data_IF_419757067566
#
_entry.id   IF_419757067566
#
_cell.length_a   1.000
_cell.length_b   1.000
_cell.length_c   1.000
_cell.angle_alpha   90.00
_cell.angle_beta   90.00
_cell.angle_gamma   90.00
#
_symmetry.space_group_name_H-M   'P 1'
#
loop_
_entity.id
_entity.type
_entity.pdbx_description
1 polymer ?
#
# COMPACT_ATOMS: atom_id res chain seq x y z
N UNK A 1 29.34 -8.05 37.97
CA UNK A 1 28.51 -6.97 37.54
C UNK A 1 28.38 -7.54 35.65
N UNK A 2 27.00 -7.94 35.80
CA UNK A 2 26.86 -8.60 34.72
C UNK A 2 26.67 -7.55 33.80
N UNK A 3 27.29 -7.32 32.54
CA UNK A 3 27.74 -6.70 31.29
C UNK A 3 25.94 -6.94 31.04
N UNK A 4 24.70 -5.97 31.11
CA UNK A 4 23.27 -6.18 30.19
C UNK A 4 23.41 -6.10 28.71
N UNK A 5 24.01 -6.70 27.65
CA UNK A 5 23.94 -6.69 26.21
C UNK A 5 22.83 -5.97 26.34
N UNK A 6 23.05 -4.99 25.69
CA UNK A 6 21.87 -4.32 25.33
C UNK A 6 21.48 -4.40 24.11
N UNK A 7 20.38 -5.40 23.64
CA UNK A 7 19.97 -5.52 22.36
C UNK A 7 19.72 -4.47 21.65
N UNK A 8 20.31 -4.16 20.04
CA UNK A 8 19.91 -2.78 19.40
C UNK A 8 18.24 -2.86 19.37
N UNK A 9 17.58 -3.76 19.26
CA UNK A 9 15.76 -3.78 18.98
C UNK A 9 15.71 -3.07 20.38
N UNK A 10 16.08 -3.70 21.44
CA UNK A 10 15.45 -2.55 22.89
C UNK A 10 15.86 -1.44 22.95
N UNK A 11 16.69 -0.70 22.25
CA UNK A 11 17.71 0.43 22.37
C UNK A 11 16.70 1.10 21.30
N UNK A 12 16.33 0.64 20.15
CA UNK A 12 15.12 1.40 19.04
C UNK A 12 13.93 1.47 19.97
N UNK A 13 13.30 0.65 20.69
CA UNK A 13 12.35 0.43 21.20
C UNK A 13 11.97 1.65 22.41
N UNK A 14 12.98 1.66 23.20
CA UNK A 14 13.47 2.86 24.08
C UNK A 14 13.48 4.03 23.67
N UNK A 15 14.22 4.00 22.81
CA UNK A 15 14.13 5.50 21.55
C UNK A 15 12.87 6.05 21.06
N UNK A 16 11.99 5.05 20.60
CA UNK A 16 10.84 5.42 20.34
C UNK A 16 9.44 4.98 21.45
N UNK A 17 9.66 4.48 22.56
CA UNK A 17 9.41 5.09 23.89
C UNK A 17 8.89 6.49 24.28
N UNK A 18 10.65 6.68 24.37
CA UNK A 18 10.96 7.89 24.99
C UNK A 18 10.42 9.61 24.24
N UNK A 19 10.04 9.32 22.87
CA UNK A 19 10.02 10.32 22.19
C UNK A 19 9.04 10.12 20.89
N UNK A 20 7.96 9.38 21.24
CA UNK A 20 7.14 9.35 19.93
C UNK A 20 5.36 10.15 20.74
N UNK A 21 5.25 11.07 21.35
CA UNK A 21 4.08 11.60 21.27
C UNK A 21 3.62 12.19 20.20
N UNK A 22 3.74 11.45 19.11
CA UNK A 22 2.69 11.69 17.54
C UNK A 22 1.48 11.34 18.17
N UNK A 23 0.68 12.96 18.73
CA UNK A 23 -0.36 12.75 18.67
C UNK A 23 -1.17 12.06 18.18
N UNK A 24 -2.33 10.96 18.65
CA UNK A 24 -3.13 10.04 18.29
C UNK A 24 -3.63 10.08 16.68
N UNK A 25 -2.45 9.45 16.15
CA UNK A 25 -2.43 9.14 14.37
C UNK A 25 -3.28 7.83 14.29
N UNK A 26 -4.29 7.17 14.77
CA UNK A 26 -4.87 6.49 14.80
C UNK A 26 -5.98 6.18 13.38
N UNK A 27 -5.46 5.08 12.70
CA UNK A 27 -6.22 4.97 11.54
C UNK A 27 -7.94 5.31 11.71
N UNK A 28 -8.35 6.59 10.55
CA UNK A 28 -9.21 7.16 10.56
C UNK A 28 -10.73 6.45 10.56
N UNK A 29 -11.43 4.86 11.15
CA UNK A 29 -12.34 4.10 10.65
C UNK A 29 -13.45 4.69 10.70
N UNK A 30 -13.67 6.04 10.82
CA UNK A 30 -15.43 7.10 10.43
C UNK A 30 -15.10 7.02 8.79
N UNK A 31 -14.00 6.65 8.19
CA UNK A 31 -13.92 7.08 6.63
C UNK A 31 -14.94 5.81 5.84
N UNK A 32 -14.99 4.56 6.75
CA UNK A 32 -15.84 3.42 6.43
C UNK A 32 -17.41 3.25 6.63
N UNK A 33 -18.35 3.22 6.04
CA UNK A 33 -19.60 2.77 5.93
C UNK A 33 -20.16 2.00 7.55
N UNK A 34 -21.04 2.10 8.72
CA UNK A 34 -21.37 1.45 9.52
C UNK A 34 -21.23 -0.17 9.57
N UNK A 35 -21.21 -0.41 8.32
CA UNK A 35 -21.21 -2.22 8.64
C UNK A 35 -20.33 -2.95 8.51
N UNK A 36 -19.09 -1.94 7.39
CA UNK A 36 -17.69 -2.26 7.54
C UNK A 36 -16.88 -1.42 9.36
N UNK A 37 -17.28 -0.53 9.59
CA UNK A 37 -16.69 -0.08 10.95
C UNK A 37 -16.93 -1.39 11.98
N UNK A 38 -18.37 -2.05 11.73
CA UNK A 38 -18.92 -2.64 12.74
C UNK A 38 -17.84 -3.98 12.84
N UNK A 39 -17.79 -4.53 11.73
CA UNK A 39 -16.67 -5.19 11.35
C UNK A 39 -15.14 -5.20 11.66
N UNK A 40 -14.73 -4.17 11.29
CA UNK A 40 -13.68 -3.65 12.30
C UNK A 40 -13.62 -3.86 13.41
N UNK A 41 -14.58 -3.20 14.23
CA UNK A 41 -14.96 -3.22 15.84
C UNK A 41 -14.85 -4.77 16.11
N UNK A 42 -15.25 -5.51 15.83
CA UNK A 42 -15.69 -7.18 16.27
C UNK A 42 -14.31 -8.02 15.78
N UNK A 43 -13.49 -7.53 14.89
CA UNK A 43 -12.42 -8.23 14.32
C UNK A 43 -11.29 -7.60 15.57
N UNK A 44 -11.28 -6.51 15.44
CA UNK A 44 -10.59 -6.23 16.51
C UNK A 44 -10.68 -6.28 18.47
N UNK A 45 -12.19 -6.55 18.51
CA UNK A 45 -12.41 -7.28 19.85
C UNK A 45 -11.90 -8.60 20.34
N UNK A 46 -12.63 -9.38 19.11
CA UNK A 46 -12.50 -10.53 19.26
C UNK A 46 -11.06 -11.41 19.03
N UNK A 47 -10.31 -10.97 18.02
CA UNK A 47 -9.26 -11.26 17.46
C UNK A 47 -7.98 -10.62 18.31
N UNK A 48 -8.18 -9.50 18.57
CA UNK A 48 -6.87 -8.53 19.25
C UNK A 48 -6.24 -7.65 18.16
N UNK A 49 -6.77 -8.21 16.96
CA UNK A 49 -5.61 -7.30 15.84
C UNK A 49 -5.41 -5.85 16.11
N UNK A 50 -4.76 -4.92 15.27
CA UNK A 50 -4.55 -3.55 15.73
C UNK A 50 -5.72 -2.86 14.25
N UNK A 51 -6.12 -2.25 14.58
CA UNK A 51 -7.35 -1.80 13.98
C UNK A 51 -6.74 -1.09 12.86
N UNK A 52 -5.30 -0.06 12.81
CA UNK A 52 -4.68 -0.14 11.45
C UNK A 52 -4.23 -0.89 10.67
N UNK A 53 -4.44 -2.18 11.22
CA UNK A 53 -3.87 -2.99 10.47
C UNK A 53 -5.58 -4.08 9.13
N UNK A 54 -6.17 -3.92 9.87
CA UNK A 54 -7.36 -4.76 9.67
C UNK A 54 -8.10 -3.14 8.68
N UNK A 55 -8.22 -2.43 9.08
CA UNK A 55 -8.70 -0.94 8.23
C UNK A 55 -8.24 -0.84 6.85
N UNK A 56 -6.61 -0.99 6.88
CA UNK A 56 -5.67 -0.24 5.72
C UNK A 56 -6.05 -1.80 5.04
N UNK A 57 -6.48 -3.31 5.18
CA UNK A 57 -6.08 -4.21 4.56
C UNK A 57 -7.77 -4.34 4.46
N UNK A 58 -8.96 -4.26 4.67
CA UNK A 58 -9.96 -3.76 3.73
C UNK A 58 -10.12 -2.67 2.81
N UNK A 59 -9.13 -1.57 3.56
CA UNK A 59 -9.07 -0.36 2.19
C UNK A 59 -8.40 -1.13 0.71
N UNK A 60 -7.81 -1.98 1.11
CA UNK A 60 -6.90 -2.34 -0.08
C UNK A 60 -8.17 -3.80 -1.09
N UNK A 61 -8.77 -4.63 -0.03
CA UNK A 61 -9.75 -5.47 -0.61
C UNK A 61 -10.69 -4.61 -1.39
N UNK A 62 -11.15 -3.75 -0.68
CA UNK A 62 -12.35 -2.92 -1.58
C UNK A 62 -11.48 -2.07 -3.01
N UNK A 63 -10.64 -1.53 -2.90
CA UNK A 63 -9.62 -0.85 -3.59
C UNK A 63 -9.73 -2.86 -5.22
N UNK A 64 -9.39 -3.99 -4.79
CA UNK A 64 -8.99 -4.55 -5.55
C UNK A 64 -10.58 -5.17 -6.04
N UNK A 65 -11.96 -5.07 -5.47
CA UNK A 65 -13.30 -5.44 -5.39
C UNK A 65 -13.61 -4.99 -6.65
N UNK A 66 -13.47 -3.15 -6.75
CA UNK A 66 -13.25 -1.99 -7.44
C UNK A 66 -12.60 -2.33 -8.77
N UNK A 67 -11.46 -2.53 -8.82
CA UNK A 67 -10.26 -2.86 -10.08
C UNK A 67 -10.95 -1.97 -11.09
N UNK A 68 -10.75 -2.31 -12.31
CA UNK A 68 -10.77 -1.50 -13.53
C UNK A 68 -12.35 -1.16 -14.31
N UNK A 69 -12.97 -1.24 -12.78
CA UNK A 69 -14.65 -1.30 -13.41
C UNK A 69 -14.94 0.35 -13.39
N UNK A 70 -14.63 0.99 -12.57
CA UNK A 70 -14.47 2.63 -12.31
C UNK A 70 -13.17 3.01 -12.20
N UNK A 71 -13.31 4.41 -13.44
CA UNK A 71 -12.43 5.67 -12.67
C UNK A 71 -12.89 6.78 -12.20
N UNK A 72 -12.28 7.79 -11.38
CA UNK A 72 -12.89 8.77 -11.36
C UNK A 72 -12.11 9.61 -11.75
N UNK A 73 -12.59 10.92 -12.02
CA UNK A 73 -12.22 12.15 -13.32
C UNK A 73 -12.16 12.79 -12.23
N UNK A 74 -10.96 13.79 -12.05
CA UNK A 74 -10.73 15.39 -11.80
C UNK A 74 -10.95 16.37 -12.55
N UNK A 75 -10.24 16.48 -13.81
CA UNK A 75 -10.10 16.63 -14.47
C UNK A 75 -10.17 16.35 -15.96
N UNK A 76 -10.82 17.13 -17.10
CA UNK A 76 -11.01 15.75 -18.12
C UNK A 76 -9.80 15.55 -18.33
N UNK A 77 -9.32 14.39 -19.12
CA UNK A 77 -8.20 13.79 -19.14
C UNK A 77 -7.29 13.31 -18.12
N UNK A 78 -7.80 13.98 -16.91
CA UNK A 78 -6.63 13.85 -15.73
C UNK A 78 -7.79 12.03 -14.79
N UNK A 79 -7.63 10.77 -14.61
CA UNK A 79 -8.62 9.74 -14.58
C UNK A 79 -7.84 9.11 -13.64
N UNK A 80 -8.14 8.67 -12.29
CA UNK A 80 -7.13 7.44 -11.49
C UNK A 80 -8.49 6.46 -11.30
N UNK A 81 -7.34 5.37 -11.11
CA UNK A 81 -8.16 4.22 -10.76
C UNK A 81 -8.22 3.73 -9.07
N UNK A 82 -8.74 2.74 -8.32
CA UNK A 82 -8.66 2.68 -7.39
C UNK A 82 -7.50 1.78 -6.62
N UNK A 83 -6.64 1.77 -7.54
CA UNK A 83 -4.89 1.00 -7.34
C UNK A 83 -4.16 1.42 -5.92
N UNK A 84 -4.13 0.91 -5.62
CA UNK A 84 -3.01 1.04 -3.94
C UNK A 84 -1.71 -0.17 -3.78
N UNK A 85 -0.83 0.93 -3.26
CA UNK A 85 0.40 0.20 -3.04
C UNK A 85 0.48 0.46 -1.66
N UNK A 86 0.19 -0.77 -0.64
CA UNK A 86 0.56 -0.59 0.77
C UNK A 86 1.11 -1.52 1.25
N UNK A 87 2.00 -1.30 2.66
CA UNK A 87 2.76 -1.79 3.12
C UNK A 87 2.64 -1.84 4.31
N UNK A 88 2.13 -3.31 5.41
CA UNK A 88 1.97 -3.10 6.81
C UNK A 88 2.99 -3.24 7.54
N UNK A 89 3.69 -2.30 8.44
CA UNK A 89 5.14 -2.37 9.17
C UNK A 89 4.49 -2.40 10.64
N UNK A 90 5.54 -3.37 10.80
CA UNK A 90 5.77 -3.64 12.25
C UNK A 90 6.75 -4.99 12.59
N UNK A 91 6.70 -4.84 13.97
CA UNK A 91 8.09 -6.08 14.57
C UNK A 91 7.16 -7.44 14.17
N UNK A 92 8.23 -8.74 14.28
CA UNK A 92 7.62 -10.00 14.54
C UNK A 92 6.92 -10.37 15.67
N UNK A 93 5.56 -10.55 15.10
CA UNK A 93 4.43 -11.42 16.56
C UNK A 93 3.09 -9.88 16.29
N UNK A 94 3.83 -8.71 15.67
CA UNK A 94 2.40 -7.70 15.98
C UNK A 94 1.33 -8.27 15.41
N UNK A 95 1.30 -9.61 14.72
CA UNK A 95 -0.20 -10.24 14.25
C UNK A 95 -0.50 -9.10 12.73
N UNK A 96 0.62 -9.14 11.89
CA UNK A 96 0.31 -7.95 10.79
C UNK A 96 -0.01 -9.09 9.20
N UNK A 97 -0.04 -10.48 9.45
CA UNK A 97 -0.35 -11.28 8.53
C UNK A 97 -1.78 -11.73 8.92
N UNK A 98 -2.14 -11.56 9.57
CA UNK A 98 -3.97 -12.37 10.04
C UNK A 98 -4.76 -11.43 9.72
N UNK A 99 -5.34 -9.81 10.01
CA UNK A 99 -5.29 -9.15 9.38
C UNK A 99 -5.81 -8.96 7.96
N UNK A 100 -4.77 -9.12 7.17
CA UNK A 100 -4.13 -8.95 5.68
C UNK A 100 -5.16 -10.57 5.65
N UNK A 101 -5.08 -11.81 5.81
CA UNK A 101 -5.22 -12.80 5.46
C UNK A 101 -7.18 -12.48 5.59
N UNK A 102 -7.70 -12.26 6.71
CA UNK A 102 -9.13 -11.61 7.11
C UNK A 102 -9.16 -10.91 5.63
N UNK A 103 -9.17 -9.75 5.53
CA UNK A 103 -9.51 -9.07 4.37
C UNK A 103 -9.41 -9.54 2.80
N UNK A 104 -8.60 -10.61 2.69
CA UNK A 104 -7.99 -11.11 1.40
C UNK A 104 -8.64 -12.26 0.96
N UNK A 105 -9.45 -13.06 2.09
CA UNK A 105 -10.38 -14.14 2.22
C UNK A 105 -11.46 -14.27 1.27
N UNK A 106 -12.06 -13.14 0.84
CA UNK A 106 -13.18 -13.34 -0.03
C UNK A 106 -12.56 -13.71 -1.61
N UNK A 107 -11.55 -12.85 -1.67
CA UNK A 107 -10.95 -13.14 -3.45
C UNK A 107 -10.16 -14.72 -2.82
N UNK A 108 -9.19 -15.76 -2.16
CA UNK A 108 -9.43 -16.45 -1.97
C UNK A 108 -9.99 -17.44 -2.71
N UNK A 109 -10.98 -17.59 -1.67
CA UNK A 109 -12.53 -18.11 -2.07
C UNK A 109 -12.86 -18.24 -3.47
N UNK A 110 -13.44 -16.97 -4.22
CA UNK A 110 -13.28 -16.87 -5.42
C UNK A 110 -12.33 -17.38 -6.51
N UNK A 111 -11.02 -17.58 -6.10
CA UNK A 111 -9.78 -17.76 -6.88
C UNK A 111 -9.98 -19.39 -6.66
N UNK A 112 -10.01 -19.39 -5.63
CA UNK A 112 -10.47 -21.50 -5.39
C UNK A 112 -11.43 -22.01 -6.23
N UNK A 113 -12.53 -21.30 -6.41
CA UNK A 113 -13.22 -21.59 -7.11
C UNK A 113 -13.87 -21.62 -8.44
N UNK A 114 -13.05 -20.25 -9.14
CA UNK A 114 -12.75 -20.22 -10.29
C UNK A 114 -11.69 -21.14 -10.79
N UNK A 115 -10.67 -21.66 -9.81
CA UNK A 115 -9.35 -22.35 -10.46
C UNK A 115 -10.59 -24.12 -10.65
N UNK A 116 -11.77 -24.56 -10.03
CA UNK A 116 -11.90 -25.77 -10.15
C UNK A 116 -12.55 -25.52 -11.40
N UNK A 117 -13.46 -24.26 -11.84
CA UNK A 117 -14.25 -24.14 -13.13
C UNK A 117 -13.01 -24.10 -14.32
N UNK A 118 -12.01 -23.78 -14.27
CA UNK A 118 -10.61 -23.91 -15.25
C UNK A 118 -10.20 -25.14 -15.33
N UNK A 119 -9.64 -25.84 -14.28
CA UNK A 119 -9.03 -27.34 -14.34
C UNK A 119 -10.27 -28.16 -14.98
N UNK A 120 -11.95 -28.17 -15.13
CA UNK A 120 -12.46 -28.98 -15.44
C UNK A 120 -13.00 -28.55 -17.12
N UNK A 121 -13.04 -26.86 -17.54
CA UNK A 121 -13.18 -26.62 -19.10
C UNK A 121 -11.73 -26.65 -19.38
N UNK A 122 -10.41 -27.15 -18.62
CA UNK A 122 -9.24 -26.98 -19.19
C UNK A 122 -9.11 -28.88 -19.87
N UNK A 123 -9.24 -29.64 -18.87
CA UNK A 123 -10.15 -30.74 -19.38
C UNK A 123 -10.83 -31.38 -20.54
N UNK A 124 -11.80 -30.85 -20.32
CA UNK A 124 -12.43 -30.83 -21.77
C UNK A 124 -11.84 -30.10 -23.01
N UNK A 125 -10.91 -29.00 -22.56
CA UNK A 125 -10.40 -28.17 -24.08
C UNK A 125 -9.38 -29.52 -24.47
N UNK A 126 -8.67 -29.99 -23.53
CA UNK A 126 -7.17 -30.90 -23.92
C UNK A 126 -7.96 -32.11 -24.55
N UNK A 127 -9.20 -32.74 -23.85
CA UNK A 127 -9.83 -33.75 -24.80
C UNK A 127 -10.10 -33.39 -26.49
N UNK A 128 -10.60 -32.18 -26.08
CA UNK A 128 -11.48 -31.63 -27.72
C UNK A 128 -10.49 -31.64 -28.44
N UNK A 129 -9.14 -30.88 -27.89
CA UNK A 129 -7.89 -30.57 -28.68
C UNK A 129 -6.91 -31.69 -29.62
N UNK A 130 -6.98 -32.81 -28.79
CA UNK A 130 -6.81 -34.21 -29.27
C UNK A 130 -6.90 -34.61 -30.56
N UNK A 131 -8.30 -34.50 -30.61
CA UNK A 131 -9.27 -35.13 -31.83
C UNK A 131 -9.06 -34.36 -33.23
N UNK A 132 -8.96 -35.17 -33.92
CA UNK A 132 -9.06 -34.84 -35.50
C UNK A 132 -9.90 -33.70 -35.66
N UNK A 133 -9.63 -32.82 -36.64
CA UNK A 133 -10.50 -31.59 -37.38
C UNK A 133 -12.12 -31.97 -37.56
N UNK A 134 -12.04 -32.76 -38.11
CA UNK A 134 -12.89 -34.03 -38.51
C UNK A 134 -13.64 -34.75 -37.75
N UNK A 135 -13.80 -35.06 -36.54
CA UNK A 135 -13.54 -35.64 -35.45
C UNK A 135 -14.67 -34.18 -34.73
N UNK A 136 -13.31 -33.44 -34.27
CA UNK A 136 -14.34 -32.04 -33.38
C UNK A 136 -15.71 -32.08 -34.23
N UNK A 137 -15.57 -31.51 -35.35
CA UNK A 137 -16.87 -31.06 -36.34
C UNK A 137 -17.81 -32.22 -36.21
N UNK A 138 -17.77 -33.64 -36.17
CA UNK A 138 -18.80 -34.41 -35.56
C UNK A 138 -19.16 -34.71 -34.83
N UNK A 139 -18.52 -33.88 -33.59
CA UNK A 139 -18.79 -34.30 -32.38
C UNK A 139 -19.51 -32.88 -32.42
N UNK A 140 -19.63 -31.86 -32.84
CA UNK A 140 -20.49 -30.66 -32.53
C UNK A 140 -19.41 -29.27 -32.09
N UNK A 141 -17.93 -29.74 -31.72
CA UNK A 141 -17.01 -28.91 -31.41
C UNK A 141 -16.96 -27.68 -32.60
N UNK A 142 -16.18 -26.77 -32.00
CA UNK A 142 -15.34 -25.77 -33.22
C UNK A 142 -13.66 -26.41 -33.17
N UNK A 143 -13.93 -26.42 -34.59
CA UNK A 143 -12.65 -26.53 -35.17
C UNK A 143 -11.73 -26.24 -34.87
N UNK A 144 -11.39 -24.55 -34.09
CA UNK A 144 -10.38 -23.82 -33.34
C UNK A 144 -11.32 -23.79 -31.93
N UNK A 145 -10.95 -24.75 -31.06
CA UNK A 145 -11.62 -24.28 -29.83
C UNK A 145 -10.76 -23.10 -29.09
N UNK A 146 -11.41 -22.60 -28.22
CA UNK A 146 -10.58 -21.19 -27.27
C UNK A 146 -9.83 -22.24 -26.05
N UNK A 147 -9.03 -21.64 -25.77
CA UNK A 147 -8.16 -22.38 -24.60
C UNK A 147 -8.60 -21.29 -22.79
N UNK A 148 -9.60 -22.09 -22.48
CA UNK A 148 -9.87 -21.65 -21.32
C UNK A 148 -9.45 -20.63 -20.28
N UNK A 149 -9.41 -19.49 -19.82
CA UNK A 149 -9.06 -18.12 -19.42
C UNK A 149 -9.38 -18.99 -17.87
N UNK A 150 -7.79 -18.76 -16.93
CA UNK A 150 -8.09 -18.85 -15.67
C UNK A 150 -8.51 -17.27 -15.00
N UNK A 151 -9.52 -17.00 -14.45
CA UNK A 151 -9.63 -16.33 -13.83
C UNK A 151 -9.60 -15.92 -12.42
N UNK A 152 -8.50 -14.59 -11.61
CA UNK A 152 -8.34 -14.63 -10.77
C UNK A 152 -8.14 -13.51 -10.26
N UNK A 153 -8.28 -12.86 -9.18
CA UNK A 153 -7.79 -11.78 -8.61
C UNK A 153 -6.20 -11.19 -8.34
N UNK A 154 -5.75 -12.46 -7.15
CA UNK A 154 -4.50 -13.02 -6.48
C UNK A 154 -3.35 -13.19 -7.34
N UNK A 155 -2.36 -12.57 -6.75
CA UNK A 155 -0.73 -12.99 -7.33
C UNK A 155 0.31 -13.02 -6.38
N UNK A 156 0.62 -13.84 -5.98
CA UNK A 156 2.05 -13.83 -5.31
C UNK A 156 3.57 -13.88 -5.66
N UNK A 157 3.76 -14.90 -6.00
CA UNK A 157 5.56 -14.83 -6.42
C UNK A 157 5.41 -15.20 -8.30
N UNK A 158 5.88 -13.82 -8.56
CA UNK A 158 5.71 -13.89 -9.90
C UNK A 158 6.23 -12.82 -10.53
N UNK A 159 6.86 -12.77 -11.81
CA UNK A 159 7.91 -12.22 -12.88
C UNK A 159 7.36 -11.15 -13.38
N UNK A 160 7.64 -9.72 -13.62
CA UNK A 160 6.46 -8.87 -14.41
C UNK A 160 6.24 -9.35 -15.83
N UNK A 161 6.67 -10.37 -16.12
CA UNK A 161 6.43 -11.07 -17.75
C UNK A 161 5.23 -12.00 -17.56
N UNK A 162 5.32 -12.90 -16.46
CA UNK A 162 3.92 -13.65 -15.76
C UNK A 162 3.24 -12.94 -15.77
N UNK A 163 3.26 -11.80 -14.67
CA UNK A 163 2.40 -10.65 -14.31
C UNK A 163 1.45 -10.44 -15.61
N UNK A 164 2.76 -9.80 -16.53
CA UNK A 164 1.96 -9.15 -18.19
C UNK A 164 0.97 -9.96 -18.57
N UNK A 165 1.28 -10.95 -18.47
CA UNK A 165 0.42 -12.35 -19.66
C UNK A 165 -0.81 -13.04 -18.54
N UNK A 166 -0.63 -12.55 -17.00
CA UNK A 166 -2.02 -12.90 -16.29
C UNK A 166 -3.24 -11.93 -16.54
N UNK A 167 -2.45 -10.78 -16.42
CA UNK A 167 -3.09 -9.40 -16.68
C UNK A 167 -4.12 -9.32 -17.43
N UNK A 168 -3.17 -9.46 -18.85
CA UNK A 168 -3.91 -9.63 -20.22
C UNK A 168 -5.07 -10.56 -20.59
N UNK A 169 -5.14 -11.95 -19.43
CA UNK A 169 -6.26 -12.25 -19.18
C UNK A 169 -7.27 -11.83 -18.32
N UNK A 170 -6.80 -11.32 -17.25
CA UNK A 170 -7.46 -10.58 -16.20
C UNK A 170 -7.81 -9.11 -16.27
N UNK A 171 -8.20 -8.93 -17.27
CA UNK A 171 -8.54 -7.02 -17.74
C UNK A 171 -8.94 -5.99 -16.49
N UNK A 172 -9.92 -7.01 -15.18
CA UNK A 172 -10.33 -6.38 -14.33
C UNK A 172 -9.43 -5.72 -13.14
N UNK A 173 -8.40 -6.63 -13.30
CA UNK A 173 -6.85 -5.99 -12.31
C UNK A 173 -6.66 -7.04 -11.47
N UNK A 174 -5.02 -7.21 -10.73
CA UNK A 174 -4.76 -8.06 -9.83
C UNK A 174 -4.35 -7.41 -8.75
N UNK A 175 -3.78 -8.18 -7.84
CA UNK A 175 -3.28 -8.19 -6.09
C UNK A 175 -2.11 -8.47 -6.11
N UNK A 176 -0.92 -7.87 -6.22
CA UNK A 176 0.30 -8.63 -5.68
C UNK A 176 0.08 -8.50 -3.81
N UNK A 177 0.04 -9.91 -3.70
CA UNK A 177 -0.01 -9.92 -1.90
C UNK A 177 0.70 -11.09 -1.48
N UNK A 178 1.48 -10.37 -0.47
CA UNK A 178 3.05 -11.33 -0.15
C UNK A 178 3.21 -11.14 1.39
N UNK A 179 3.14 -12.14 2.13
CA UNK A 179 3.30 -12.17 3.47
C UNK A 179 4.74 -11.02 4.17
N UNK A 180 6.01 -10.94 3.14
CA UNK A 180 6.88 -9.88 3.43
C UNK A 180 6.89 -9.68 2.13
N UNK A 181 7.04 -8.17 2.13
CA UNK A 181 7.64 -7.58 0.92
C UNK A 181 9.15 -7.44 0.81
N UNK A 182 9.79 -7.55 1.68
CA UNK A 182 11.23 -7.61 1.27
C UNK A 182 11.56 -8.45 0.62
N UNK A 183 10.90 -9.64 -0.18
CA UNK A 183 11.43 -10.19 -0.64
C UNK A 183 11.00 -9.75 -2.03
N UNK A 184 9.65 -9.17 -2.43
CA UNK A 184 9.51 -8.25 -3.72
C UNK A 184 10.82 -7.26 -3.78
N UNK A 185 10.69 -6.12 -2.74
CA UNK A 185 12.03 -5.27 -3.32
C UNK A 185 13.43 -6.22 -3.99
N UNK A 186 13.77 -7.38 -3.00
CA UNK A 186 14.88 -8.16 -3.53
C UNK A 186 14.99 -8.38 -5.16
N UNK A 187 13.87 -8.85 -5.47
CA UNK A 187 13.97 -9.14 -6.88
C UNK A 187 13.84 -8.36 -8.20
N UNK A 188 13.75 -6.87 -7.46
CA UNK A 188 13.96 -5.80 -8.37
C UNK A 188 15.48 -5.95 -9.14
N UNK A 189 16.41 -6.40 -8.62
CA UNK A 189 18.37 -6.26 -9.34
C UNK A 189 18.19 -7.54 -9.69
N UNK A 190 17.59 -8.61 -9.76
CA UNK A 190 17.94 -10.25 -9.68
C UNK A 190 18.62 -10.39 -10.80
N UNK A 191 18.27 -10.02 -12.02
CA UNK A 191 18.18 -10.07 -13.68
C UNK A 191 18.34 -8.81 -14.24
N UNK A 192 17.36 -8.09 -13.98
CA UNK A 192 18.40 -6.98 -14.74
C UNK A 192 18.63 -5.63 -14.27
N UNK A 193 19.50 -4.80 -13.91
CA UNK A 193 19.34 -3.26 -12.81
C UNK A 193 18.40 -2.71 -13.58
N UNK A 194 16.99 -2.76 -12.42
CA UNK A 194 16.26 -1.19 -13.02
C UNK A 194 15.02 -1.49 -13.66
N UNK A 195 15.08 -2.75 -14.63
CA UNK A 195 14.01 -2.86 -15.50
C UNK A 195 12.20 -3.05 -14.66
N UNK A 196 12.69 -3.78 -13.59
CA UNK A 196 11.36 -4.28 -12.85
C UNK A 196 10.87 -2.96 -11.80
N UNK A 197 11.79 -1.94 -11.11
CA UNK A 197 11.10 -0.99 -10.73
C UNK A 197 10.33 0.16 -11.62
N UNK A 198 11.31 0.09 -12.84
CA UNK A 198 10.54 0.97 -13.93
C UNK A 198 8.66 -0.17 -14.51
N UNK A 199 9.00 -0.70 -14.87
CA UNK A 199 7.37 -1.06 -14.61
C UNK A 199 6.66 -1.80 -13.73
N UNK A 200 7.38 -1.27 -12.39
CA UNK A 200 6.05 -0.91 -11.13
C UNK A 200 5.59 0.54 -10.98
N UNK A 201 6.56 1.27 -11.63
CA UNK A 201 6.46 3.12 -11.62
C UNK A 201 5.47 2.90 -12.67
N UNK A 202 5.44 2.49 -13.67
CA UNK A 202 4.09 2.48 -14.61
C UNK A 202 3.40 1.86 -14.48
N UNK A 203 2.93 0.78 -14.09
CA UNK A 203 2.00 -0.06 -13.37
C UNK A 203 1.34 1.38 -12.66
N UNK A 204 2.06 1.64 -11.40
CA UNK A 204 1.14 2.79 -10.87
C UNK A 204 0.82 4.08 -11.34
N UNK A 205 1.28 4.74 -12.74
CA UNK A 205 0.96 5.32 -13.28
C UNK A 205 -0.26 4.98 -14.31
N UNK A 206 -0.86 4.30 -14.30
CA UNK A 206 -1.76 3.15 -15.38
C UNK A 206 -1.04 3.69 -16.50
N UNK A 207 0.10 3.75 -17.09
CA UNK A 207 0.64 3.53 -18.16
C UNK A 207 0.30 2.39 -18.62
N UNK A 208 0.22 2.61 -20.16
CA UNK A 208 0.20 1.39 -21.05
C UNK A 208 1.67 0.42 -20.84
N UNK A 209 1.69 -0.83 -20.74
CA UNK A 209 3.16 -1.55 -20.66
C UNK A 209 2.79 -2.55 -21.90
N UNK A 210 4.20 -2.93 -22.20
CA UNK A 210 4.42 -3.46 -23.51
C UNK A 210 5.82 -4.68 -23.28
N UNK A 211 5.05 -5.79 -23.60
CA UNK A 211 6.17 -7.19 -22.96
C UNK A 211 6.60 -7.74 -24.14
N UNK A 212 7.62 -7.31 -24.70
CA UNK A 212 8.34 -7.99 -26.08
C UNK A 212 8.97 -9.37 -25.41
N UNK A 213 8.41 -10.44 -26.13
CA UNK A 213 9.64 -11.74 -25.91
C UNK A 213 10.16 -12.14 -26.82
N UNK A 214 11.16 -12.12 -26.65
CA UNK A 214 12.31 -13.50 -27.41
C UNK A 214 12.02 -14.64 -27.86
N UNK A 215 11.63 -14.83 -28.49
CA UNK A 215 10.77 -16.21 -29.02
C UNK A 215 9.30 -16.49 -28.95
N UNK A 216 8.73 -15.40 -28.43
CA UNK A 216 6.48 -14.96 -29.15
C UNK A 216 7.00 -13.94 -30.11
N UNK A 217 6.26 -14.94 -31.11
CA UNK A 217 5.35 -13.58 -32.09
C UNK A 217 4.69 -12.70 -31.80
N UNK A 218 4.13 -12.58 -30.04
CA UNK A 218 3.03 -11.81 -29.89
C UNK A 218 3.76 -10.83 -28.57
N UNK A 219 3.67 -9.79 -29.06
CA UNK A 219 4.02 -9.01 -27.72
C UNK A 219 2.46 -9.07 -26.93
N UNK A 220 2.93 -8.90 -25.57
CA UNK A 220 1.68 -8.38 -24.70
C UNK A 220 1.48 -7.07 -24.62
N UNK A 221 0.45 -6.18 -24.83
CA UNK A 221 0.19 -4.24 -24.81
C UNK A 221 -0.86 -4.98 -23.66
N UNK A 222 -0.70 -3.98 -22.63
CA UNK A 222 -1.86 -3.99 -21.59
C UNK A 222 -1.94 -2.63 -21.23
N UNK A 223 -3.29 -1.92 -22.26
CA UNK A 223 -3.69 -0.25 -22.25
C UNK A 223 -3.86 0.06 -20.74
N UNK A 224 -4.42 -0.89 -20.20
CA UNK A 224 -4.69 0.07 -18.86
C UNK A 224 -4.64 -0.89 -17.51
N UNK A 225 -2.98 -0.94 -17.23
CA UNK A 225 -2.17 -1.87 -16.03
C UNK A 225 -3.51 -1.69 -14.47
N UNK A 226 -3.67 -2.49 -14.12
CA UNK A 226 -4.14 -2.55 -12.65
C UNK A 226 -3.64 -3.65 -11.60
N UNK A 227 -2.75 -3.03 -11.03
CA UNK A 227 -2.16 -4.04 -10.19
C UNK A 227 -1.72 -3.44 -8.91
N UNK A 228 -2.57 -3.80 -7.59
CA UNK A 228 -2.39 -3.26 -6.03
C UNK A 228 -1.31 -4.41 -5.86
N UNK A 229 -0.61 -3.75 -4.69
CA UNK A 229 0.16 -4.14 -3.86
C UNK A 229 0.00 -4.26 -2.81
N UNK A 230 -0.09 -4.96 -2.10
CA UNK A 230 -0.15 -5.19 -0.32
C UNK A 230 0.75 -6.65 0.04
N UNK A 231 1.42 -6.08 1.09
CA UNK A 231 2.22 -7.09 2.04
C UNK A 231 2.62 -6.74 3.61
N UNK A 232 3.48 -7.32 4.19
CA UNK A 232 4.08 -6.48 5.46
C UNK A 232 5.39 -6.88 5.11
N UNK A 233 6.13 -5.61 6.30
CA UNK A 233 7.59 -5.71 6.60
C UNK A 233 7.86 -5.47 7.35
N UNK A 234 9.05 -6.01 8.25
CA UNK A 234 9.29 -5.77 9.53
C UNK A 234 10.52 -4.25 9.27
N UNK A 235 10.17 -3.19 10.94
CA UNK A 235 10.72 -2.09 11.19
C UNK A 235 12.15 -2.15 10.27
N UNK A 236 12.76 -3.37 10.94
CA UNK A 236 14.21 -3.22 10.90
C UNK A 236 14.82 -3.35 9.20
N UNK A 237 13.47 -3.71 8.28
CA UNK A 237 14.24 -3.56 6.91
C UNK A 237 13.98 -2.35 6.18
N UNK A 238 13.14 -1.38 6.85
CA UNK A 238 12.65 -0.11 6.38
C UNK A 238 14.39 0.39 6.16
N UNK A 239 15.14 0.50 6.88
CA UNK A 239 16.47 1.43 6.05
C UNK A 239 17.17 0.69 4.96
N UNK A 240 17.24 -0.73 4.47
CA UNK A 240 16.96 -1.04 3.46
C UNK A 240 16.28 -0.75 2.72
N UNK A 241 15.25 -0.53 2.46
CA UNK A 241 14.73 0.25 1.31
C UNK A 241 14.96 1.46 0.89
N UNK A 242 15.54 2.92 1.65
CA UNK A 242 15.94 3.48 0.65
C UNK A 242 17.95 3.58 0.53
N UNK A 243 18.26 2.28 0.28
CA UNK A 243 19.18 2.31 -0.23
C UNK A 243 19.49 2.12 -1.94
N UNK A 244 20.35 2.56 -2.29
CA UNK A 244 20.56 2.68 -3.71
C UNK A 244 19.90 3.63 -4.41
N UNK A 245 19.30 3.68 -5.79
CA UNK A 245 18.81 4.49 -6.47
C UNK A 245 17.02 4.42 -6.17
N UNK A 246 16.61 3.37 -5.20
CA UNK A 246 15.22 3.86 -5.00
C UNK A 246 14.69 4.94 -4.40
N UNK A 247 15.46 5.61 -3.57
CA UNK A 247 15.25 6.92 -2.85
C UNK A 247 15.50 8.01 -3.82
N UNK A 248 16.22 7.78 -4.95
CA UNK A 248 15.95 8.87 -5.89
C UNK A 248 14.98 8.50 -7.10
N UNK A 249 14.45 7.23 -7.18
CA UNK A 249 13.74 7.30 -8.35
C UNK A 249 11.90 7.24 -8.06
N UNK A 250 12.09 7.77 -7.16
CA UNK A 250 10.11 7.89 -6.54
C UNK A 250 9.55 6.83 -6.34
N UNK A 251 10.54 5.03 -6.01
CA UNK A 251 9.03 4.49 -5.97
C UNK A 251 8.92 3.58 -4.55
N UNK A 252 9.41 4.77 -3.71
CA UNK A 252 9.14 4.39 -2.33
C UNK A 252 7.93 5.51 -1.88
N UNK A 253 7.83 6.39 -2.78
CA UNK A 253 6.82 7.61 -2.22
C UNK A 253 5.63 7.08 -2.69
N UNK A 254 5.22 5.71 -3.46
CA UNK A 254 4.54 5.09 -4.15
C UNK A 254 4.09 4.38 -3.08
N UNK A 255 4.48 4.14 -1.97
CA UNK A 255 4.10 3.34 -1.24
C UNK A 255 3.41 3.64 -0.08
N UNK A 256 2.05 3.59 0.49
CA UNK A 256 1.74 3.79 1.93
C UNK A 256 2.27 2.84 2.78
N UNK A 257 2.78 3.03 3.61
CA UNK A 257 3.09 3.01 4.66
C UNK A 257 1.95 2.55 6.01
N UNK A 258 1.77 1.15 7.19
CA UNK A 258 0.85 1.43 7.48
C UNK A 258 1.96 0.98 8.89
N UNK A 259 2.19 2.01 10.33
CA UNK A 259 2.95 1.75 11.23
C UNK A 259 1.94 2.19 12.75
N UNK A 260 1.64 1.65 12.90
CA UNK A 260 0.79 1.77 14.47
C UNK A 260 1.84 1.96 15.46
N UNK A 261 1.46 2.60 16.25
CA UNK A 261 2.33 2.90 17.65
C UNK A 261 1.98 1.68 18.67
N UNK A 262 2.51 0.16 18.66
CA UNK A 262 2.14 -1.10 19.29
C UNK A 262 3.07 -0.92 20.57
N UNK A 263 2.73 -0.42 21.64
CA UNK A 263 3.50 -0.25 22.48
C UNK A 263 3.32 -1.30 23.21
N UNK A 264 2.14 -2.22 23.49
CA UNK A 264 2.37 -3.93 23.99
C UNK A 264 1.58 -5.08 22.87
N UNK A 265 2.13 -5.91 23.72
CA UNK A 265 2.15 -7.18 22.44
C UNK A 265 0.73 -7.21 22.76
N UNK A 266 -0.79 -7.76 21.71
CA UNK A 266 -1.63 -8.03 22.00
C UNK A 266 -1.89 -8.95 22.49
N UNK A 267 -2.61 -9.00 23.69
CA UNK A 267 -3.44 -10.48 24.76
C UNK A 267 -4.26 -11.50 23.64
N UNK A 268 -4.40 -12.43 23.69
CA UNK A 268 -5.24 -13.03 23.05
C UNK A 268 -7.18 -12.44 24.05
N UNK A 269 -8.21 -12.37 22.94
CA UNK A 269 -9.72 -12.16 23.91
C UNK A 269 -9.96 -13.46 24.15
N UNK A 270 -10.99 -13.28 24.84
CA UNK A 270 -11.73 -14.33 25.49
C UNK A 270 -13.11 -14.39 24.56
N UNK A 271 -13.60 -13.72 23.64
CA UNK A 271 -14.66 -13.75 22.86
C UNK A 271 -14.64 -14.00 21.61
N UNK A 272 -15.30 -14.79 21.20
CA UNK A 272 -15.69 -15.49 19.83
C UNK A 272 -15.37 -14.48 18.58
N UNK A 273 -15.57 -14.82 17.26
CA UNK A 273 -15.78 -13.47 16.80
C UNK A 273 -16.97 -14.41 16.23
N UNK A 274 -18.49 -13.44 15.89
CA UNK A 274 -19.58 -13.72 15.63
C UNK A 274 -19.87 -14.65 14.44
N UNK A 275 -20.42 -15.50 13.76
CA UNK A 275 -20.22 -16.96 12.77
C UNK A 275 -20.36 -15.62 11.66
N UNK A 276 -21.37 -15.00 11.57
CA UNK A 276 -21.71 -14.22 10.38
C UNK A 276 -21.00 -12.86 9.90
N UNK A 277 -19.73 -12.13 10.75
CA UNK A 277 -18.40 -11.26 10.33
C UNK A 277 -17.97 -11.76 9.18
N UNK A 278 -17.53 -12.81 9.17
CA UNK A 278 -16.59 -12.96 7.35
C UNK A 278 -17.49 -13.43 6.57
N UNK A 279 -18.91 -13.50 6.11
CA UNK A 279 -19.47 -13.77 5.72
C UNK A 279 -20.21 -12.40 5.28
N UNK A 280 -20.63 -11.50 6.06
CA UNK A 280 -20.98 -10.30 6.11
C UNK A 280 -20.10 -9.55 4.93
N UNK A 281 -18.60 -9.49 5.57
CA UNK A 281 -17.55 -9.40 4.98
C UNK A 281 -17.76 -9.74 3.69
N UNK A 282 -17.71 -10.79 3.08
CA UNK A 282 -17.45 -11.34 1.62
C UNK A 282 -18.75 -10.93 0.88
N UNK A 283 -19.72 -10.50 1.43
CA UNK A 283 -21.02 -9.94 0.72
C UNK A 283 -20.74 -8.62 0.19
N UNK A 284 -20.09 -7.91 1.03
CA UNK A 284 -19.97 -6.21 0.87
C UNK A 284 -18.19 -6.63 -0.58
N UNK A 285 -17.73 -7.62 -0.73
CA UNK A 285 -16.55 -7.57 -1.37
C UNK A 285 -17.23 -8.28 -2.88
N UNK A 286 -18.28 -8.84 -2.18
CA UNK A 286 -19.18 -9.60 -3.69
C UNK A 286 -19.47 -8.72 -4.42
N UNK A 287 -20.60 -7.77 -3.62
CA UNK A 287 -21.44 -6.78 -4.52
C UNK A 287 -20.13 -5.54 -5.23
N UNK A 288 -18.91 -5.79 -4.63
CA UNK A 288 -17.85 -5.07 -5.71
C UNK A 288 -17.34 -5.38 -6.51
N UNK A 289 -17.14 -6.97 -6.88
CA UNK A 289 -16.72 -7.96 -7.52
C UNK A 289 -17.69 -8.43 -8.97
N UNK A 290 -18.94 -8.32 -8.01
CA UNK A 290 -20.03 -7.82 -9.18
C UNK A 290 -20.43 -6.96 -10.14
N UNK A 291 -19.95 -5.83 -9.93
CA UNK A 291 -19.85 -4.80 -10.72
C UNK A 291 -19.78 -4.91 -11.90
N UNK A 292 -20.32 -4.46 -13.17
CA UNK A 292 -19.75 -5.25 -14.62
C UNK A 292 -18.96 -4.42 -15.16
N UNK A 293 -17.79 -5.20 -15.84
CA UNK A 293 -16.59 -4.57 -16.51
C UNK A 293 -16.31 -4.47 -18.16
N UNK A 294 -17.08 -3.87 -18.38
CA UNK A 294 -17.36 -3.96 -19.58
C UNK A 294 -16.22 -3.65 -21.08
N UNK A 295 -15.97 -4.53 -22.14
CA UNK A 295 -15.55 -4.15 -22.63
C UNK A 295 -15.89 -3.95 -23.81
N UNK A 296 -14.87 -3.02 -25.02
CA UNK A 296 -15.04 -2.51 -26.56
C UNK A 296 -15.12 -3.56 -27.33
N UNK A 297 -15.29 -3.55 -28.13
CA UNK A 297 -15.46 -4.31 -29.84
C UNK A 297 -13.87 -4.91 -30.01
N UNK A 298 -12.58 -3.98 -29.69
CA UNK A 298 -11.39 -4.66 -29.05
C UNK A 298 -10.96 -5.61 -28.26
N UNK A 299 -11.86 -5.96 -26.98
CA UNK A 299 -12.18 -6.58 -26.21
C UNK A 299 -11.23 -5.93 -24.88
N UNK A 300 -11.23 -4.40 -25.15
CA UNK A 300 -10.15 -3.91 -23.82
C UNK A 300 -11.63 -3.07 -22.73
N UNK A 301 -10.83 -3.22 -21.41
CA UNK A 301 -11.91 -2.53 -20.67
C UNK A 301 -12.24 -1.17 -20.68
N UNK A 302 -13.76 -0.64 -20.33
CA UNK A 302 -14.53 0.43 -20.87
C UNK A 302 -14.89 0.80 -19.31
N UNK A 303 -13.84 1.38 -18.57
CA UNK A 303 -14.46 1.76 -17.51
C UNK A 303 -15.21 2.89 -16.94
N UNK A 304 -16.40 3.07 -16.26
CA UNK A 304 -16.95 4.01 -15.98
C UNK A 304 -16.49 4.80 -15.17
N UNK A 305 -16.71 5.75 -15.36
CA UNK A 305 -16.28 7.14 -15.59
C UNK A 305 -16.73 8.23 -14.30
N UNK A 306 -16.02 8.30 -12.86
CA UNK A 306 -16.95 9.24 -11.59
C UNK A 306 -16.33 10.35 -11.56
N UNK A 307 -17.56 11.60 -12.11
CA UNK A 307 -17.08 12.79 -11.73
C UNK A 307 -16.97 13.16 -10.59
N UNK A 308 -16.73 14.46 -9.82
CA UNK A 308 -17.01 14.86 -8.36
C UNK A 308 -18.03 15.72 -8.61
N UNK A 309 -19.13 16.07 -7.82
CA UNK A 309 -19.83 17.03 -8.03
C UNK A 309 -19.26 18.15 -7.59
N UNK A 310 -19.89 19.27 -7.58
CA UNK A 310 -19.48 20.58 -7.23
C UNK A 310 -18.68 20.62 -5.89
N UNK A 311 -19.58 20.83 -4.50
CA UNK A 311 -19.72 20.75 -3.39
C UNK A 311 -17.79 20.07 -3.45
N UNK A 312 -18.20 18.65 -3.74
CA UNK A 312 -16.85 17.64 -3.71
C UNK A 312 -15.29 18.13 -4.06
N UNK A 313 -15.69 18.86 -5.44
CA UNK A 313 -14.44 19.39 -6.57
C UNK A 313 -13.80 20.79 -5.90
N UNK A 314 -14.63 21.47 -4.87
CA UNK A 314 -14.34 22.97 -4.34
C UNK A 314 -13.70 22.55 -3.33
N UNK A 315 -13.82 21.44 -2.24
CA UNK A 315 -13.44 21.09 -1.08
C UNK A 315 -12.30 20.45 -1.66
N UNK A 316 -12.19 19.42 -2.33
CA UNK A 316 -10.71 18.60 -2.77
C UNK A 316 -9.83 19.90 -3.28
N UNK A 317 -10.26 21.07 -4.15
CA UNK A 317 -9.36 22.20 -4.17
C UNK A 317 -8.69 22.79 -3.31
N UNK A 318 -9.49 23.41 -2.37
CA UNK A 318 -9.40 24.03 -0.76
C UNK A 318 -7.89 22.91 -0.65
N UNK A 319 -8.72 21.59 -0.07
CA UNK A 319 -7.50 20.98 0.75
C UNK A 319 -6.03 20.77 -0.45
N UNK A 320 -6.30 20.68 -1.32
CA UNK A 320 -4.70 20.94 -2.48
C UNK A 320 -4.06 21.87 -2.04
N UNK A 321 -4.42 23.25 -2.01
CA UNK A 321 -3.92 24.26 -1.85
C UNK A 321 -3.62 24.38 -0.69
N UNK A 322 -3.88 23.81 0.71
CA UNK A 322 -2.97 23.96 1.81
C UNK A 322 -2.15 22.89 1.98
N UNK A 323 -2.10 21.54 0.82
CA UNK A 323 -1.43 20.58 0.84
C UNK A 323 -0.21 20.98 -0.16
N UNK A 324 -0.40 21.99 -1.35
CA UNK A 324 0.90 22.35 -1.85
C UNK A 324 1.18 23.34 -0.88
N UNK A 325 0.84 24.22 0.05
CA UNK A 325 1.86 24.67 0.58
C UNK A 325 2.61 24.24 2.16
N UNK A 326 1.92 23.18 2.27
CA UNK A 326 3.10 22.07 2.95
C UNK A 326 3.90 21.28 2.22
N UNK A 327 4.04 20.97 1.02
CA UNK A 327 5.14 20.47 0.25
C UNK A 327 6.39 21.45 0.15
N UNK A 328 5.96 22.90 -0.40
CA UNK A 328 6.79 23.65 -0.75
C UNK A 328 7.36 24.53 1.05
N UNK A 329 6.62 24.34 2.00
CA UNK A 329 7.63 24.44 3.05
C UNK A 329 8.61 23.26 3.62
N UNK A 330 8.25 22.13 3.59
CA UNK A 330 9.02 21.05 4.04
C UNK A 330 10.20 20.88 3.04
N UNK A 331 11.13 20.77 4.09
CA UNK A 331 12.98 20.67 4.35
C UNK A 331 13.22 19.05 3.93
N UNK A 332 12.42 17.71 4.42
CA UNK A 332 12.50 17.06 3.51
C UNK A 332 12.13 16.37 2.34
N UNK A 333 13.05 16.25 1.07
CA UNK A 333 13.11 16.33 -0.03
C UNK A 333 12.41 14.88 -0.12
N UNK A 334 12.67 13.71 0.15
CA UNK A 334 11.88 12.29 0.49
C UNK A 334 10.41 12.66 0.90
N UNK A 335 10.19 13.40 1.83
CA UNK A 335 8.62 13.45 2.24
C UNK A 335 7.72 13.85 1.50
N UNK A 336 8.74 14.93 0.69
CA UNK A 336 8.32 16.10 -0.21
C UNK A 336 7.84 15.04 -1.22
N UNK A 337 8.56 14.29 -2.04
CA UNK A 337 7.81 13.06 -3.23
C UNK A 337 7.10 11.83 -2.46
N UNK A 338 7.38 12.06 -1.17
CA UNK A 338 5.65 10.83 -1.03
C UNK A 338 4.49 11.84 -1.03
N UNK A 339 4.31 13.26 -0.46
CA UNK A 339 3.57 14.17 -0.22
C UNK A 339 2.59 14.41 -1.71
N UNK A 340 3.70 14.89 -2.81
CA UNK A 340 3.32 15.02 -3.83
C UNK A 340 2.89 13.61 -4.79
N UNK A 341 3.13 12.09 -3.97
CA UNK A 341 1.71 11.21 -4.51
C UNK A 341 0.63 11.07 -3.50
N UNK A 342 0.61 11.47 -2.40
CA UNK A 342 -0.69 11.61 -1.45
C UNK A 342 -1.65 12.59 -2.45
N UNK A 343 -1.01 13.47 -3.37
CA UNK A 343 -1.81 14.55 -4.51
C UNK A 343 -3.01 13.21 -5.31
N UNK A 344 -1.88 12.16 -5.55
CA UNK A 344 -2.87 10.80 -6.49
C UNK A 344 -3.72 10.28 -5.46
N UNK A 345 -3.35 9.96 -4.16
CA UNK A 345 -4.02 9.05 -3.99
C UNK A 345 -5.47 9.16 -2.90
N UNK A 346 -5.30 10.95 -2.56
CA UNK A 346 -6.64 11.59 -2.17
C UNK A 346 -7.46 11.42 -3.13
N UNK A 347 -7.44 11.46 -5.03
CA UNK A 347 -8.29 11.46 -5.63
C UNK A 347 -8.91 9.36 -5.99
N UNK A 348 -8.02 8.46 -5.67
CA UNK A 348 -7.94 7.32 -5.64
C UNK A 348 -8.64 6.95 -4.23
N UNK A 349 -8.50 7.64 -3.25
CA UNK A 349 -9.62 7.19 -1.74
C UNK A 349 -10.42 7.86 -1.63
N UNK A 350 -10.98 8.56 -2.85
CA UNK A 350 -12.48 9.37 -2.80
C UNK A 350 -13.42 8.07 -4.07
N UNK A 351 -12.35 8.11 -5.11
CA UNK A 351 -13.50 6.33 -5.25
C UNK A 351 -13.58 5.63 -4.57
N UNK A 352 -12.48 5.06 -3.69
CA UNK A 352 -12.50 3.86 -2.98
C UNK A 352 -13.61 4.07 -1.88
N UNK A 353 -13.45 5.19 -1.42
CA UNK A 353 -14.41 5.46 0.15
C UNK A 353 -16.19 5.92 -0.75
N UNK A 354 -16.11 6.34 -1.94
CA UNK A 354 -17.58 6.51 -2.49
C UNK A 354 -18.22 5.08 -2.91
N UNK A 355 -17.25 3.86 -3.78
CA UNK A 355 -17.76 2.91 -4.02
C UNK A 355 -17.91 2.34 -2.54
N UNK A 356 -17.03 1.84 -1.34
CA UNK A 356 -17.21 1.68 -0.11
C UNK A 356 -18.76 2.01 0.10
N UNK A 357 -18.95 3.12 0.31
CA UNK A 357 -20.12 4.07 0.92
C UNK A 357 -21.59 3.14 -0.20
N UNK A 358 -21.51 3.42 -1.54
CA UNK A 358 -21.99 2.19 -2.18
C UNK A 358 -22.72 1.12 -2.02
N UNK A 359 -21.60 0.34 -1.52
CA UNK A 359 -21.69 -0.92 -1.57
C UNK A 359 -22.31 -1.77 0.08
N UNK A 360 -22.35 -0.49 0.37
CA UNK A 360 -23.52 -0.22 1.74
C UNK A 360 -24.60 0.65 1.91
N UNK A 361 -25.18 0.84 0.48
CA UNK A 361 -25.87 1.44 0.48
C UNK A 361 -26.15 3.00 1.17
N UNK A 362 -24.89 3.60 1.66
CA UNK A 362 -25.07 4.84 2.39
C UNK A 362 -24.89 5.96 1.32
N UNK A 363 -24.24 5.61 0.08
CA UNK A 363 -24.41 6.75 -1.54
C UNK A 363 -24.45 6.21 -2.15
N UNK A 364 -24.62 6.81 -3.45
CA UNK A 364 -24.76 6.17 -4.95
C UNK A 364 -23.03 6.30 -5.38
N UNK A 365 -23.53 5.93 -6.71
CA UNK A 365 -21.85 5.44 -7.54
C UNK A 365 -21.52 6.61 -9.14
N UNK A 366 -22.38 7.36 -8.43
CA UNK A 366 -22.61 8.17 -10.19
C UNK A 366 -21.62 9.33 -9.80
N UNK A 367 -21.51 9.79 -8.63
CA UNK A 367 -20.41 11.44 -8.61
C UNK A 367 -19.95 10.67 -7.37
N UNK A 368 -18.51 11.66 -7.21
CA UNK A 368 -18.01 11.52 -5.75
C UNK A 368 -19.16 12.86 -5.06
N UNK A 369 -19.22 12.43 -3.77
CA UNK A 369 -20.00 13.54 -2.52
C UNK A 369 -18.75 13.93 -2.35
N UNK A 370 -19.04 15.51 -1.20
CA UNK A 370 -18.46 15.82 -0.67
C UNK A 370 -17.85 14.93 0.57
N UNK A 371 -19.25 14.43 1.40
CA UNK A 371 -18.52 13.71 2.31
C UNK A 371 -17.39 12.86 1.97
N UNK A 372 -17.48 11.46 0.74
CA UNK A 372 -16.44 11.12 0.30
C UNK A 372 -15.37 11.81 0.31
N UNK A 373 -15.07 13.23 -0.05
CA UNK A 373 -13.61 14.17 -0.21
C UNK A 373 -13.18 14.10 1.50
N UNK A 374 -14.32 14.65 2.28
CA UNK A 374 -13.93 14.97 3.70
C UNK A 374 -13.33 13.63 4.07
N UNK A 375 -13.96 12.71 4.07
CA UNK A 375 -13.63 11.27 4.75
C UNK A 375 -12.12 10.93 3.73
N UNK A 376 -11.59 11.03 2.35
CA UNK A 376 -10.63 10.88 1.61
C UNK A 376 -9.78 11.91 2.17
N UNK A 377 -9.59 13.16 2.41
CA UNK A 377 -8.71 14.34 3.39
C UNK A 377 -8.75 13.40 4.71
N UNK A 378 -9.74 13.21 5.72
CA UNK A 378 -9.07 12.30 6.91
C UNK A 378 -8.00 11.12 6.82
N UNK A 379 -8.19 10.24 5.38
CA UNK A 379 -7.29 9.23 4.80
C UNK A 379 -5.96 9.69 4.89
N UNK A 380 -5.62 10.74 4.01
CA UNK A 380 -4.26 11.34 3.14
C UNK A 380 -3.87 11.48 4.79
N UNK A 381 -4.00 12.53 5.09
CA UNK A 381 -3.58 13.21 6.97
C UNK A 381 -2.92 11.99 7.38
N UNK A 382 -3.71 10.46 8.10
CA UNK A 382 -3.14 9.61 8.30
C UNK A 382 -1.98 9.26 7.33
N UNK A 383 -2.00 8.89 6.42
CA UNK A 383 -0.97 7.95 5.39
C UNK A 383 0.38 9.26 5.36
N UNK A 384 0.06 10.74 5.39
CA UNK A 384 1.07 11.84 5.77
C UNK A 384 1.76 11.49 6.95
N UNK A 385 1.35 11.31 8.46
CA UNK A 385 1.62 11.26 9.23
C UNK A 385 2.43 9.65 9.40
N UNK A 386 2.09 8.95 8.85
CA UNK A 386 3.19 7.46 8.58
C UNK A 386 4.14 7.35 7.85
N UNK A 387 3.63 8.86 6.80
CA UNK A 387 4.99 9.01 6.01
C UNK A 387 6.14 9.01 7.02
N UNK A 388 5.97 10.38 7.55
CA UNK A 388 6.61 11.26 8.88
C UNK A 388 7.33 9.97 9.61
N UNK A 389 6.68 9.30 10.58
CA UNK A 389 7.17 8.12 11.21
C UNK A 389 7.67 7.02 10.74
N UNK A 390 7.37 6.70 9.36
CA UNK A 390 8.40 5.84 8.97
C UNK A 390 9.66 6.84 8.25
N UNK A 391 9.82 7.67 8.08
CA UNK A 391 10.76 8.33 7.58
C UNK A 391 11.93 8.21 8.54
N UNK A 392 11.21 8.88 9.65
CA UNK A 392 12.33 8.81 11.18
C UNK A 392 12.98 7.20 11.61
N UNK A 393 12.08 6.11 10.76
CA UNK A 393 12.15 5.05 11.54
C UNK A 393 13.44 4.47 10.50
N UNK A 394 13.56 4.97 9.29
CA UNK A 394 14.48 4.22 8.25
C UNK A 394 15.69 5.64 8.35
N UNK A 395 15.79 6.57 8.69
CA UNK A 395 16.86 7.57 9.03
C UNK A 395 17.43 6.73 10.48
N UNK A 396 16.72 6.52 11.24
CA UNK A 396 17.37 5.87 12.88
C UNK A 396 17.86 4.34 12.34
N UNK A 397 17.78 3.72 11.11
CA UNK A 397 18.12 2.23 11.34
C UNK A 397 19.28 2.36 10.28
N UNK A 398 19.53 3.55 9.56
CA UNK A 398 20.96 4.06 8.28
C UNK A 398 21.71 4.40 9.61
N UNK A 399 21.68 4.90 10.88
CA UNK A 399 22.56 5.49 12.18
C UNK A 399 23.77 4.26 12.45
N UNK A 400 24.87 4.35 12.70
CA UNK A 400 25.80 3.25 13.27
C UNK A 400 25.86 3.62 14.76
N UNK A 401 26.00 2.21 15.17
CA UNK A 401 25.63 2.24 16.75
C UNK A 401 26.09 3.34 17.67
N UNK A 402 27.93 4.02 16.97
CA UNK A 402 28.15 5.32 17.62
C UNK A 402 26.97 7.02 17.35
N UNK A 403 26.35 6.77 16.93
CA UNK A 403 25.46 7.95 16.29
C UNK A 403 23.86 7.73 16.73
N UNK A 404 23.94 6.11 16.94
CA UNK A 404 22.55 6.01 17.82
C UNK A 404 22.44 6.44 19.27
N UNK A 405 23.45 6.27 19.81
CA UNK A 405 23.96 6.35 21.33
C UNK A 405 24.13 7.91 21.52
N UNK A 406 24.41 8.62 20.54
CA UNK A 406 24.92 10.21 20.57
C UNK A 406 23.23 10.76 20.27
N UNK A 407 22.47 10.29 19.65
CA UNK A 407 20.84 10.48 19.26
C UNK A 407 20.05 10.08 20.74
N UNK A 408 20.53 8.86 21.09
CA UNK A 408 20.07 8.47 22.65
C UNK A 408 20.28 9.67 24.31
N UNK A 409 20.97 9.78 24.37
CA UNK A 409 22.07 10.65 24.93
C UNK A 409 21.65 12.18 25.10
N UNK A 410 21.55 13.12 23.80
CA UNK A 410 21.05 13.97 23.41
C UNK A 410 19.54 14.13 23.95
N UNK A 411 19.53 15.77 25.07
CA UNK A 411 18.35 16.12 25.47
C UNK A 411 16.65 15.83 24.21
N UNK A 412 16.00 16.13 24.51
CA UNK A 412 14.47 16.45 24.21
C UNK A 412 14.90 18.06 23.16
N UNK A 413 15.65 18.70 23.67
CA UNK A 413 16.19 20.01 23.20
C UNK A 413 17.62 20.35 23.73
N UNK A 414 18.17 20.99 22.91
CA UNK A 414 19.15 20.86 23.29
C UNK A 414 20.65 22.01 22.20
N UNK A 415 21.50 22.40 22.59
CA UNK A 415 22.03 23.82 22.14
C UNK A 415 23.31 22.73 21.07
N UNK A 416 23.95 23.26 19.91
CA UNK A 416 25.24 22.65 19.35
C UNK A 416 26.40 22.44 20.38
N UNK A 417 26.53 23.29 21.65
CA UNK A 417 27.44 23.19 22.60
C UNK A 417 27.51 22.02 23.50
N UNK A 418 25.86 21.92 23.51
CA UNK A 418 25.72 20.72 24.46
C UNK A 418 26.01 19.18 23.47
N UNK A 419 25.75 19.19 22.38
CA UNK A 419 25.57 18.05 21.55
C UNK A 419 27.23 17.91 20.97
N UNK A 420 28.03 18.76 21.11
CA UNK A 420 29.37 18.83 20.95
C UNK A 420 29.92 18.07 22.07
N UNK A 421 29.86 18.55 23.56
CA UNK A 421 30.26 17.69 24.88
C UNK A 421 29.81 16.12 25.04
N UNK A 422 28.50 15.97 24.41
CA UNK A 422 28.20 14.42 24.32
C UNK A 422 28.61 14.16 23.44
N UNK A 423 29.00 14.31 22.22
CA UNK A 423 29.76 14.26 21.17
C UNK A 423 30.88 13.67 21.57
N UNK A 424 32.01 14.76 22.29
CA UNK A 424 33.59 14.53 22.45
C UNK A 424 33.34 12.95 23.85
N UNK A 425 32.39 12.99 24.67
CA UNK A 425 32.34 11.43 25.34
C UNK A 425 32.26 10.91 24.87
N UNK A 426 31.46 10.43 23.73
CA UNK A 426 31.70 9.33 22.67
C UNK A 426 32.70 9.54 21.68
N UNK A 427 33.29 10.06 21.52
CA UNK A 427 34.80 9.94 20.62
C UNK A 427 34.67 10.61 19.37
N UNK A 428 33.84 11.41 19.21
CA UNK A 428 33.52 12.13 17.59
C UNK A 428 33.83 13.07 17.93
N UNK A 429 34.92 13.50 16.51
CA UNK A 429 35.22 14.63 16.02
C UNK A 429 34.09 16.18 16.21
N UNK A 430 34.44 17.25 16.29
CA UNK A 430 33.25 18.14 16.59
C UNK A 430 32.55 18.28 14.63
N UNK A 431 33.65 18.50 14.13
CA UNK A 431 32.91 18.74 12.95
C UNK A 431 32.26 17.20 12.11
N UNK A 432 32.32 16.08 12.43
CA UNK A 432 31.30 15.11 12.57
C UNK A 432 30.19 15.14 13.42
N UNK A 433 29.90 15.78 14.54
CA UNK A 433 29.02 16.32 14.79
C UNK A 433 27.91 17.16 14.38
N UNK A 434 28.59 18.19 13.69
CA UNK A 434 27.75 19.43 13.47
C UNK A 434 27.15 18.83 11.72
N UNK A 435 28.05 18.16 11.10
CA UNK A 435 27.91 17.32 9.81
C UNK A 435 26.34 16.48 10.61
N UNK A 436 26.18 15.54 11.31
CA UNK A 436 25.51 15.01 12.17
C UNK A 436 24.04 15.83 12.12
N UNK A 437 24.44 16.93 12.90
CA UNK A 437 22.84 17.84 13.59
C UNK A 437 22.43 18.11 11.74
N UNK A 438 23.38 18.59 10.75
CA UNK A 438 22.77 19.16 9.87
C UNK A 438 22.26 18.36 8.81
N UNK A 439 22.90 17.31 8.95
CA UNK A 439 22.19 16.37 7.94
C UNK A 439 20.66 15.72 8.13
N UNK A 440 20.69 15.66 9.52
CA UNK A 440 19.52 15.38 10.33
C UNK A 440 18.38 16.28 10.42
N UNK A 441 18.71 18.00 9.95
CA UNK A 441 17.29 18.50 10.15
C UNK A 441 16.10 17.98 9.60
N UNK A 442 14.91 18.13 9.80
CA UNK A 442 13.81 18.11 9.09
C UNK A 442 13.60 16.37 9.38
N UNK A 443 14.21 15.17 10.02
CA UNK A 443 14.27 14.14 10.22
C UNK A 443 14.68 13.78 11.48
N UNK A 444 15.37 13.53 12.10
CA UNK A 444 15.63 13.70 13.43
C UNK A 444 15.97 14.54 14.75
N UNK A 445 15.79 15.97 13.66
CA UNK A 445 15.91 17.25 14.52
C UNK A 445 15.13 18.25 13.76
N UNK A 446 14.18 19.24 14.32
CA UNK A 446 13.62 20.38 14.32
C UNK A 446 15.28 21.57 14.48
N UNK A 447 15.47 22.54 14.08
CA UNK A 447 16.00 23.81 14.07
C UNK A 447 14.81 24.90 14.64
N UNK A 448 15.09 25.12 16.15
CA UNK A 448 14.46 26.18 16.42
C UNK A 448 14.69 27.38 16.32
N UNK A 449 16.32 27.75 16.25
CA UNK A 449 17.07 28.88 16.07
C UNK A 449 18.43 28.44 15.56
N UNK A 450 19.42 29.58 15.95
CA UNK A 450 20.43 29.54 15.58
C UNK A 450 21.29 28.39 16.28
N UNK A 451 21.40 27.39 15.89
CA UNK A 451 22.07 26.34 17.35
C UNK A 451 21.56 25.94 18.17
N UNK A 452 20.34 26.10 18.14
CA UNK A 452 18.97 24.94 18.87
C UNK A 452 18.69 24.15 18.13
N UNK A 453 18.03 23.41 18.67
CA UNK A 453 17.95 22.14 17.92
C UNK A 453 16.31 21.00 19.17
N UNK A 454 14.80 20.66 18.39
CA UNK A 454 14.76 19.70 18.97
C UNK A 454 14.91 18.57 18.43
N UNK A 455 14.93 17.58 19.15
CA UNK A 455 14.35 16.20 18.78
C UNK A 455 13.01 16.32 17.81
N UNK A 456 12.93 16.02 16.86
CA UNK A 456 11.85 15.37 16.27
C UNK A 456 11.70 13.94 17.05
N UNK A 457 10.87 13.98 17.38
CA UNK A 457 10.64 12.47 18.56
C UNK A 457 10.37 11.30 18.30
N UNK A 458 11.77 10.90 18.39
CA UNK A 458 12.17 9.52 17.78
C UNK A 458 12.46 8.33 18.95
#
# INVERSE_FOLDING_TARGET
MEEQVIVPEVLLDKALELGLSFSDSAFPISIFPSEIRNIIAEVHECQGFPVDYIASAMLVAIAVGIGNTHLVELKRGWQESAMLYVALVGRPGTNKSHPLSFAMKPFLDFDYQENKLYERAYTEYDNVIRMSRKERIEAGHSEQPLEPIRRRFIVSDITPEGLSFIHAQNKRGLCLWTDELSAWFKNFNRYNSGSEEQFWLSVFSAKATISDRKGNRSSIFIKRPYISVVGTIQKKILGELSKGERSSNGFIDRILFVMPNLQQKARWSRNELPENTEQEWSDIIRILVEIDCPLDSEGEVTPHIVPFSFEAKSRLYAWQEEHARICDTEANETLVGIYCKLEIYIIRFCLIIQLARWSCQEADKQSIDATSVEKAIALTEYFRSMAQQVQVVMEYNQLNQQQRQLLIELPSRFQTAEALQIGDRLGFKERAIKDFLSRNIGTLFTKERHGQYKKINV
#
